data_IF_963262106839
#
_entry.id   IF_963262106839
#
_cell.length_a   1.000
_cell.length_b   1.000
_cell.length_c   1.000
_cell.angle_alpha   90.00
_cell.angle_beta   90.00
_cell.angle_gamma   90.00
#
_symmetry.space_group_name_H-M   'P 1'
#
loop_
_entity.id
_entity.type
_entity.pdbx_description
1 polymer ?
#
# COMPACT_ATOMS: atom_id res chain seq x y z
N UNK A 1 22.75 -21.79 -3.80
CA UNK A 1 21.64 -22.52 -3.32
C UNK A 1 20.44 -21.66 -2.76
N UNK A 2 19.66 -21.29 -2.91
CA UNK A 2 18.96 -20.12 -1.90
C UNK A 2 18.05 -21.05 -1.43
N UNK A 3 18.26 -21.08 0.02
CA UNK A 3 17.07 -21.78 1.11
C UNK A 3 15.81 -21.74 0.67
N UNK A 4 15.29 -22.78 0.49
CA UNK A 4 13.47 -22.19 0.20
C UNK A 4 12.87 -21.66 1.81
N UNK A 5 13.92 -22.25 2.84
CA UNK A 5 13.00 -21.60 3.65
C UNK A 5 12.91 -20.07 4.45
N UNK A 6 14.20 -19.50 4.17
CA UNK A 6 14.80 -17.83 3.99
C UNK A 6 14.05 -17.41 3.25
N UNK A 7 12.98 -17.87 1.76
CA UNK A 7 12.78 -17.03 0.86
C UNK A 7 11.77 -16.77 1.11
N UNK A 8 10.74 -17.67 2.30
CA UNK A 8 9.36 -17.41 3.10
C UNK A 8 9.73 -16.40 4.22
N UNK A 9 10.46 -17.05 4.65
CA UNK A 9 10.83 -15.85 5.83
C UNK A 9 10.94 -14.23 5.50
N UNK A 10 12.45 -14.24 4.39
CA UNK A 10 12.54 -13.27 4.28
C UNK A 10 10.98 -12.68 3.61
N UNK A 11 10.31 -13.33 2.65
CA UNK A 11 8.80 -12.83 2.01
C UNK A 11 8.01 -12.03 2.94
N UNK A 12 7.93 -13.23 4.01
CA UNK A 12 6.64 -12.64 5.18
C UNK A 12 7.11 -11.21 6.15
N UNK A 13 8.48 -10.79 6.09
CA UNK A 13 8.87 -10.14 6.88
C UNK A 13 8.94 -8.91 6.05
N UNK A 14 8.46 -8.84 4.45
CA UNK A 14 8.89 -7.46 3.75
C UNK A 14 7.52 -6.85 4.04
N UNK A 15 7.54 -4.96 3.54
CA UNK A 15 6.38 -4.58 3.60
C UNK A 15 5.41 -4.55 2.80
N UNK A 16 4.22 -4.70 3.22
CA UNK A 16 3.27 -5.28 2.20
C UNK A 16 3.27 -4.78 0.81
N UNK A 17 3.72 -3.20 0.66
CA UNK A 17 4.03 -2.94 -0.57
C UNK A 17 4.62 -3.62 -1.57
N UNK A 18 6.32 -3.92 -0.77
CA UNK A 18 6.94 -4.66 -1.36
C UNK A 18 6.93 -5.78 -2.29
N UNK A 19 6.11 -6.73 -0.73
CA UNK A 19 5.43 -8.05 -1.33
C UNK A 19 4.19 -8.29 -2.02
N UNK A 20 3.71 -7.43 -2.34
CA UNK A 20 2.63 -7.14 -3.96
C UNK A 20 3.40 -6.82 -4.91
N UNK A 21 4.29 -5.65 -5.14
CA UNK A 21 4.94 -5.84 -6.10
C UNK A 21 6.05 -6.81 -6.99
N UNK A 22 6.67 -7.66 -5.78
CA UNK A 22 7.51 -9.11 -6.41
C UNK A 22 6.51 -9.91 -6.35
N UNK A 23 5.03 -10.02 -6.48
CA UNK A 23 4.41 -10.83 -6.69
C UNK A 23 3.72 -10.75 -8.00
N UNK A 24 3.23 -9.32 -8.27
CA UNK A 24 2.56 -8.94 -9.67
C UNK A 24 3.54 -8.66 -10.57
N UNK A 25 5.03 -8.65 -10.08
CA UNK A 25 6.40 -8.59 -10.96
C UNK A 25 6.27 -10.08 -11.31
N UNK A 26 6.12 -11.45 -10.91
CA UNK A 26 6.71 -12.88 -10.76
C UNK A 26 5.89 -12.94 -11.94
N UNK A 27 4.13 -12.80 -11.91
CA UNK A 27 3.18 -12.53 -12.03
C UNK A 27 3.58 -12.55 -14.10
N UNK A 28 3.83 -11.48 -13.94
CA UNK A 28 4.03 -10.39 -15.77
C UNK A 28 5.23 -11.59 -16.13
N UNK A 29 6.00 -12.80 -15.57
CA UNK A 29 6.76 -13.71 -15.85
C UNK A 29 6.15 -15.09 -16.06
N UNK A 30 5.00 -15.18 -16.02
CA UNK A 30 4.90 -16.83 -15.93
C UNK A 30 3.77 -17.01 -17.53
N UNK A 31 3.82 -17.78 -18.01
CA UNK A 31 3.74 -18.31 -19.07
C UNK A 31 1.80 -18.48 -18.92
N UNK A 32 0.79 -18.42 -19.92
CA UNK A 32 -0.71 -18.46 -20.10
C UNK A 32 -1.29 -19.50 -19.19
N UNK A 33 -0.51 -20.69 -19.30
CA UNK A 33 -1.13 -22.02 -18.46
C UNK A 33 -0.82 -21.94 -17.04
N UNK A 34 0.60 -21.14 -16.34
CA UNK A 34 0.77 -21.16 -14.81
C UNK A 34 -0.13 -19.80 -14.58
N UNK A 35 -0.44 -18.93 -15.07
CA UNK A 35 -1.20 -17.47 -14.80
C UNK A 35 -2.40 -18.45 -14.60
N UNK A 36 -2.99 -19.47 -15.51
CA UNK A 36 -4.73 -19.83 -15.60
C UNK A 36 -4.58 -21.18 -14.51
N UNK A 37 -3.34 -21.42 -14.03
CA UNK A 37 -3.69 -22.29 -12.92
C UNK A 37 -3.22 -21.77 -11.30
N UNK A 38 -2.57 -20.49 -11.58
CA UNK A 38 -2.39 -19.97 -10.32
C UNK A 38 -3.78 -19.15 -10.02
N UNK A 39 -4.67 -18.91 -11.27
CA UNK A 39 -5.49 -18.17 -11.00
C UNK A 39 -7.18 -18.80 -10.43
N UNK A 40 -6.36 -20.71 -10.37
CA UNK A 40 -7.37 -21.38 -9.54
C UNK A 40 -6.96 -21.15 -8.30
N UNK A 41 -5.94 -21.31 -8.24
CA UNK A 41 -5.23 -21.91 -6.45
C UNK A 41 -5.61 -20.29 -5.39
N UNK A 42 -5.69 -19.21 -6.05
CA UNK A 42 -5.84 -17.32 -5.96
C UNK A 42 -7.77 -17.48 -5.63
N UNK A 43 -7.91 -17.94 -6.37
CA UNK A 43 -9.72 -18.05 -6.37
C UNK A 43 -10.46 -19.16 -5.30
N UNK A 44 -9.35 -20.24 -5.23
CA UNK A 44 -9.79 -21.40 -3.80
C UNK A 44 -9.32 -20.92 -2.26
N UNK A 45 -7.91 -20.10 -2.24
CA UNK A 45 -7.74 -19.39 -0.73
C UNK A 45 -8.48 -18.16 -0.53
N UNK A 46 -9.53 -17.66 -2.12
CA UNK A 46 -9.62 -16.67 -1.68
C UNK A 46 -11.68 -16.38 -1.13
N UNK A 47 -11.95 -17.92 -0.97
CA UNK A 47 -12.97 -18.43 -0.56
C UNK A 47 -12.95 -17.85 1.14
N UNK A 48 -12.16 -18.26 1.91
CA UNK A 48 -12.22 -17.92 3.11
C UNK A 48 -12.99 -16.89 3.61
N UNK A 49 -12.49 -15.34 2.87
CA UNK A 49 -13.40 -14.55 3.25
C UNK A 49 -14.36 -13.80 2.72
N UNK A 50 -14.62 -14.54 1.60
CA UNK A 50 -15.69 -14.54 0.98
C UNK A 50 -16.53 -13.20 1.29
N UNK A 51 -17.56 -14.62 2.19
CA UNK A 51 -18.51 -13.81 2.99
C UNK A 51 -18.32 -12.06 3.57
N UNK A 52 -17.58 -12.16 4.21
CA UNK A 52 -16.90 -11.03 4.97
C UNK A 52 -16.16 -9.98 4.01
N UNK A 53 -15.73 -10.15 3.00
CA UNK A 53 -15.70 -8.84 2.47
C UNK A 53 -16.66 -8.38 1.47
N UNK A 54 -17.92 -9.13 1.22
CA UNK A 54 -18.94 -8.73 0.46
C UNK A 54 -19.40 -7.36 -0.18
N UNK A 55 -19.70 -6.98 1.26
CA UNK A 55 -20.38 -5.79 1.62
C UNK A 55 -18.91 -4.82 1.12
N UNK A 56 -18.15 -4.65 1.64
CA UNK A 56 -16.78 -3.82 1.13
C UNK A 56 -16.51 -3.67 -0.45
N UNK A 57 -16.98 -4.91 -0.94
CA UNK A 57 -16.56 -5.37 -2.42
C UNK A 57 -17.93 -4.69 -3.67
N UNK A 58 -18.88 -4.74 -2.20
CA UNK A 58 -19.80 -3.35 -3.12
C UNK A 58 -20.00 -1.98 -2.70
N UNK A 59 -19.35 -1.55 -1.93
CA UNK A 59 -18.97 0.05 -1.58
C UNK A 59 -18.00 0.07 -2.62
N UNK A 60 -16.76 -0.88 -2.86
CA UNK A 60 -15.50 -0.43 -3.93
C UNK A 60 -16.23 -0.28 -4.94
N UNK A 61 -17.34 -0.89 -5.26
CA UNK A 61 -17.76 -0.74 -6.90
C UNK A 61 -18.56 0.90 -6.85
N UNK A 62 -19.04 1.00 -5.73
CA UNK A 62 -20.35 1.85 -5.65
C UNK A 62 -19.29 3.62 -6.03
N UNK A 63 -19.99 3.95 -7.04
CA UNK A 63 -19.20 5.66 -7.38
C UNK A 63 -20.17 6.99 -5.99
N UNK A 64 -20.85 6.05 -5.21
CA UNK A 64 -21.41 7.41 -4.08
C UNK A 64 -20.15 6.87 -2.93
N UNK A 65 -20.27 5.85 -2.64
CA UNK A 65 -19.76 5.36 -1.37
C UNK A 65 -17.78 5.77 -2.00
N UNK A 66 -17.31 5.99 -3.20
CA UNK A 66 -15.92 6.37 -3.49
C UNK A 66 -16.16 7.16 -2.74
N UNK A 67 -17.57 8.60 -3.59
CA UNK A 67 -17.18 9.84 -2.99
C UNK A 67 -17.22 10.50 -1.49
N UNK A 68 -17.17 9.21 -0.82
CA UNK A 68 -17.42 9.76 0.56
C UNK A 68 -16.26 9.37 1.61
N UNK A 69 -15.26 8.96 0.81
CA UNK A 69 -14.09 9.21 1.22
C UNK A 69 -13.30 10.13 0.78
N UNK A 70 -13.47 10.93 2.19
CA UNK A 70 -12.64 12.08 2.17
C UNK A 70 -11.65 12.12 3.39
N UNK A 71 -10.91 13.30 2.89
CA UNK A 71 -9.34 13.26 4.07
C UNK A 71 -8.71 12.05 3.95
N UNK A 72 -7.50 11.59 3.03
CA UNK A 72 -6.65 11.10 3.25
C UNK A 72 -5.56 11.16 4.38
N UNK A 73 -5.55 12.24 5.40
CA UNK A 73 -5.25 12.49 6.52
C UNK A 73 -5.67 11.74 7.64
N UNK A 74 -7.04 11.31 7.48
CA UNK A 74 -7.77 9.69 8.19
C UNK A 74 -6.88 8.67 8.14
N UNK A 75 -6.75 8.12 8.88
CA UNK A 75 -6.64 6.62 9.34
C UNK A 75 -7.46 5.57 8.61
N UNK A 76 -8.82 5.98 9.44
CA UNK A 76 -9.99 5.21 8.87
C UNK A 76 -9.89 5.43 7.63
N UNK A 77 -10.33 6.33 6.50
CA UNK A 77 -10.22 6.38 5.96
C UNK A 77 -9.41 5.65 4.26
N UNK A 78 -8.04 6.20 4.98
CA UNK A 78 -7.05 5.16 3.96
C UNK A 78 -7.38 3.80 4.49
N UNK A 79 -7.27 3.18 5.77
CA UNK A 79 -7.52 1.82 5.99
C UNK A 79 -8.63 1.19 4.55
N UNK A 80 -9.71 1.92 4.37
CA UNK A 80 -10.63 2.29 3.50
C UNK A 80 -10.74 1.90 2.57
N UNK A 81 -9.51 3.00 1.67
CA UNK A 81 -9.30 3.42 0.73
C UNK A 81 -8.38 2.02 -0.20
N UNK A 82 -7.85 0.95 0.98
CA UNK A 82 -6.71 0.15 0.33
C UNK A 82 -7.96 -0.98 0.16
N UNK A 83 -8.42 -1.36 1.35
CA UNK A 83 -9.80 -2.46 1.28
C UNK A 83 -10.69 -2.17 -0.07
N UNK A 84 -11.07 -1.14 -0.64
CA UNK A 84 -11.74 -0.21 -1.81
C UNK A 84 -11.15 -1.15 -2.79
N UNK A 85 -9.41 -0.76 -3.17
CA UNK A 85 -8.52 -1.18 -4.30
C UNK A 85 -8.76 -2.13 -4.28
N UNK A 86 -8.38 -3.07 -3.09
CA UNK A 86 -8.21 -4.65 -3.22
C UNK A 86 -9.78 -5.35 -3.63
N UNK A 87 -10.59 -4.94 -3.86
CA UNK A 87 -11.50 -5.26 -4.40
C UNK A 87 -12.54 -4.50 -5.27
N UNK A 88 -11.94 -3.90 -5.65
CA UNK A 88 -12.51 -2.84 -7.20
C UNK A 88 -12.20 -3.77 -8.43
N UNK A 89 -13.35 -3.98 -9.15
CA UNK A 89 -13.37 -4.57 -10.41
C UNK A 89 -12.59 -3.95 -11.28
N UNK A 90 -11.64 -4.67 -11.79
CA UNK A 90 -10.44 -4.68 -12.88
C UNK A 90 -11.13 -3.72 -14.15
N UNK A 91 -12.55 -4.26 -14.44
CA UNK A 91 -13.22 -3.20 -15.32
C UNK A 91 -13.83 -1.62 -14.91
N UNK A 92 -13.85 -1.75 -14.02
CA UNK A 92 -14.67 -0.22 -13.03
C UNK A 92 -13.74 0.73 -13.77
N UNK A 93 -13.45 0.90 -14.75
CA UNK A 93 -12.36 2.45 -14.86
C UNK A 93 -13.38 3.44 -14.21
N UNK A 94 -15.19 3.69 -13.95
CA UNK A 94 -15.70 4.92 -13.45
C UNK A 94 -15.00 5.33 -12.20
N UNK A 95 -14.91 3.74 -11.16
CA UNK A 95 -14.65 4.32 -9.84
C UNK A 95 -13.21 4.22 -9.52
N UNK A 96 -12.55 3.44 -10.53
CA UNK A 96 -10.52 3.48 -10.32
C UNK A 96 -10.49 5.32 -10.52
N UNK A 97 -11.31 6.14 -11.43
CA UNK A 97 -11.00 7.39 -11.70
C UNK A 97 -11.33 8.60 -10.30
N UNK A 98 -12.44 7.83 -10.05
CA UNK A 98 -12.92 8.42 -8.86
C UNK A 98 -11.79 8.34 -7.86
N UNK A 99 -11.28 7.40 -7.56
CA UNK A 99 -10.49 6.76 -6.58
C UNK A 99 -8.98 7.44 -6.88
N UNK A 100 -8.35 7.61 -8.13
CA UNK A 100 -7.51 8.23 -8.82
C UNK A 100 -7.58 10.00 -8.50
N UNK A 101 -8.28 10.56 -8.64
CA UNK A 101 -8.94 11.86 -8.45
C UNK A 101 -8.72 12.05 -6.90
N UNK A 102 -9.42 11.18 -6.07
CA UNK A 102 -8.95 11.23 -4.42
C UNK A 102 -7.70 11.35 -4.11
N UNK A 103 -6.61 10.55 -4.80
CA UNK A 103 -4.90 10.22 -4.44
C UNK A 103 -4.28 11.62 -5.12
N UNK A 104 -5.02 12.48 -6.51
CA UNK A 104 -3.90 13.56 -6.35
C UNK A 104 -4.63 14.61 -5.54
N UNK A 105 -5.64 14.63 -5.33
CA UNK A 105 -6.52 15.86 -4.67
C UNK A 105 -5.52 16.20 -3.13
N UNK A 106 -5.34 15.10 -2.86
CA UNK A 106 -4.58 14.53 -1.36
C UNK A 106 -3.36 15.00 -1.33
N UNK A 107 -3.00 15.20 -2.71
CA UNK A 107 -1.45 15.89 -2.57
C UNK A 107 -1.27 17.25 -2.38
N UNK A 108 -2.12 18.09 -1.95
CA UNK A 108 -2.37 19.27 -2.33
C UNK A 108 -2.47 19.85 -0.59
N UNK A 109 -2.40 19.28 0.18
CA UNK A 109 -2.67 18.88 1.54
C UNK A 109 -1.44 18.57 2.62
N UNK A 110 -0.89 18.41 3.62
CA UNK A 110 -0.32 18.73 4.02
C UNK A 110 1.15 17.51 4.00
N UNK A 111 2.21 17.91 3.70
CA UNK A 111 3.39 16.26 3.47
C UNK A 111 3.31 15.25 4.45
N UNK A 112 3.43 13.74 3.37
CA UNK A 112 2.99 12.73 4.56
C UNK A 112 3.85 12.59 5.54
N UNK A 113 2.95 13.17 7.28
CA UNK A 113 3.53 13.54 7.93
C UNK A 113 4.19 12.09 9.18
N UNK A 114 3.83 10.92 8.97
CA UNK A 114 4.00 9.84 9.66
C UNK A 114 4.39 8.69 8.77
N UNK A 115 5.16 7.96 9.26
CA UNK A 115 5.61 6.74 8.81
C UNK A 115 5.04 5.84 8.23
N UNK A 116 4.02 5.25 9.41
CA UNK A 116 2.36 4.77 8.85
C UNK A 116 1.79 5.39 8.03
N UNK A 117 1.53 6.20 7.91
CA UNK A 117 0.93 7.19 6.51
C UNK A 117 1.44 6.86 5.40
N UNK A 118 3.07 7.26 5.32
CA UNK A 118 3.73 6.75 4.42
C UNK A 118 3.97 5.33 3.51
N UNK A 119 3.93 4.48 4.35
CA UNK A 119 3.95 3.01 4.44
C UNK A 119 1.96 2.38 3.63
N UNK A 120 1.40 3.25 4.17
CA UNK A 120 -0.12 3.22 3.93
C UNK A 120 -0.12 3.61 2.34
N UNK A 121 0.26 5.17 1.97
CA UNK A 121 0.32 5.38 1.00
C UNK A 121 1.23 4.76 0.09
N UNK A 122 2.18 3.98 0.21
CA UNK A 122 3.39 3.47 -0.80
C UNK A 122 2.35 2.36 -0.88
N UNK A 123 1.83 1.62 -0.32
CA UNK A 123 1.10 0.11 -0.75
C UNK A 123 -0.34 0.52 -1.65
N UNK A 124 -0.79 1.85 -1.23
CA UNK A 124 -2.10 2.62 -2.13
C UNK A 124 -1.45 2.45 -3.44
N UNK A 125 -0.66 3.16 -4.26
CA UNK A 125 0.26 3.73 -5.21
C UNK A 125 0.78 2.05 -5.98
N UNK A 126 1.18 1.53 -5.26
CA UNK A 126 1.47 -0.05 -5.81
C UNK A 126 0.13 -1.09 -6.07
N UNK A 127 -0.84 -0.86 -5.71
CA UNK A 127 -1.98 -1.57 -5.95
C UNK A 127 -2.30 -0.88 -7.41
N UNK A 128 -2.24 0.54 -7.01
CA UNK A 128 -3.10 1.34 -8.13
C UNK A 128 -1.70 1.03 -9.50
N UNK A 129 -0.89 1.26 -9.57
CA UNK A 129 -0.17 1.04 -10.70
C UNK A 129 -0.02 -0.87 -11.47
N UNK A 130 -0.57 -1.61 -10.20
CA UNK A 130 -0.66 -2.77 -10.83
C UNK A 130 -1.79 -3.20 -11.18
N UNK A 131 -2.87 -2.26 -10.36
CA UNK A 131 -4.20 -2.70 -10.82
C UNK A 131 -4.73 -2.73 -12.18
N UNK A 132 -5.42 -3.46 -12.96
CA UNK A 132 -5.72 -3.12 -14.39
C UNK A 132 -6.65 -2.03 -14.50
N UNK A 133 -7.92 -1.84 -13.80
CA UNK A 133 -8.94 -0.86 -13.61
C UNK A 133 -8.50 0.89 -14.06
N UNK A 134 -6.85 0.95 -13.97
CA UNK A 134 -6.64 2.55 -13.95
C UNK A 134 -5.74 2.29 -15.23
N UNK A 135 -5.60 3.69 -15.55
CA UNK A 135 -5.30 3.68 -17.13
C UNK A 135 -3.85 4.00 -17.19
N UNK A 136 -2.97 4.09 -18.06
CA UNK A 136 -1.63 4.09 -18.29
C UNK A 136 -1.28 5.89 -17.70
N UNK A 137 -2.43 6.63 -18.38
CA UNK A 137 -2.06 7.83 -17.76
C UNK A 137 -2.21 8.45 -16.06
N UNK A 138 -2.83 7.57 -15.57
CA UNK A 138 -3.59 7.52 -14.47
C UNK A 138 -2.21 6.99 -13.94
N UNK A 139 -1.74 5.60 -14.24
CA UNK A 139 -0.78 5.19 -13.13
C UNK A 139 0.59 5.78 -13.23
N UNK A 140 1.07 6.69 -14.73
CA UNK A 140 2.31 7.46 -14.73
C UNK A 140 2.33 8.60 -13.96
N UNK A 141 1.11 9.08 -13.38
CA UNK A 141 1.06 10.05 -12.52
C UNK A 141 1.46 9.60 -11.01
N UNK A 142 0.98 8.37 -10.54
CA UNK A 142 0.98 7.74 -9.71
C UNK A 142 2.29 7.32 -9.13
N UNK A 143 2.94 6.72 -10.59
CA UNK A 143 4.30 6.27 -10.23
C UNK A 143 5.18 7.57 -9.58
N UNK A 144 5.28 8.60 -9.82
CA UNK A 144 5.93 10.27 -9.70
C UNK A 144 5.60 10.25 -8.38
N UNK A 145 3.91 10.08 -7.82
CA UNK A 145 4.21 10.12 -6.27
C UNK A 145 4.44 8.89 -5.84
N UNK A 146 4.66 7.66 -6.38
CA UNK A 146 5.26 6.26 -5.67
C UNK A 146 6.31 7.22 -5.22
N UNK A 147 7.51 7.71 -6.22
CA UNK A 147 8.89 7.46 -6.28
C UNK A 147 9.22 8.58 -5.06
N UNK A 148 8.21 9.76 -4.80
CA UNK A 148 8.33 10.78 -3.81
C UNK A 148 7.87 10.14 -2.41
N UNK A 149 6.75 8.87 -2.52
CA UNK A 149 7.14 8.65 -1.10
C UNK A 149 8.08 7.70 -0.45
N UNK A 150 8.44 6.96 -1.71
CA UNK A 150 9.25 6.05 -1.08
C UNK A 150 11.32 6.73 -0.71
N UNK A 151 11.34 8.20 -1.30
CA UNK A 151 11.95 8.58 -1.16
C UNK A 151 12.34 9.07 0.81
N UNK A 152 10.87 9.56 0.76
CA UNK A 152 10.15 10.01 2.08
C UNK A 152 10.60 8.64 3.29
N UNK A 153 10.36 8.05 2.58
CA UNK A 153 10.30 6.59 3.59
C UNK A 153 11.78 6.44 4.01
N UNK A 154 12.49 6.75 2.97
CA UNK A 154 14.10 6.17 2.96
C UNK A 154 14.65 7.36 4.30
N UNK A 155 14.01 8.65 3.50
CA UNK A 155 14.68 10.08 4.74
C UNK A 155 14.66 9.39 6.27
N UNK A 156 13.22 8.89 6.28
CA UNK A 156 12.75 8.74 7.54
C UNK A 156 13.63 7.47 8.48
N UNK A 157 13.85 6.54 7.66
CA UNK A 157 14.16 5.42 8.16
C UNK A 157 15.81 5.89 8.68
N UNK A 158 16.24 6.61 7.70
CA UNK A 158 17.95 7.09 8.22
C UNK A 158 18.08 8.12 9.15
N UNK A 159 16.86 8.55 9.58
CA UNK A 159 16.63 9.90 10.91
C UNK A 159 16.42 8.73 12.11
N UNK A 160 15.62 7.49 11.72
CA UNK A 160 15.30 6.55 12.65
C UNK A 160 16.46 5.84 13.24
N UNK A 161 17.45 5.67 12.60
CA UNK A 161 19.31 4.92 12.49
C UNK A 161 19.90 5.92 13.80
N UNK A 162 19.98 7.01 12.92
CA UNK A 162 20.72 8.00 13.51
C UNK A 162 20.36 8.74 15.05
N UNK A 163 18.93 9.01 15.23
CA UNK A 163 18.13 8.82 16.78
C UNK A 163 18.61 7.73 17.56
N UNK A 164 18.20 6.52 17.18
CA UNK A 164 18.76 4.82 17.74
C UNK A 164 20.35 5.02 17.98
N UNK A 165 21.00 5.98 17.27
CA UNK A 165 22.86 5.56 17.80
C UNK A 165 23.03 6.33 18.57
N UNK A 166 21.75 7.58 18.43
CA UNK A 166 22.23 8.98 19.66
C UNK A 166 21.75 8.80 20.68
N UNK A 167 21.07 7.71 20.56
CA UNK A 167 20.39 6.86 22.14
C UNK A 167 21.60 5.86 22.94
N UNK A 168 22.00 5.19 21.65
CA UNK A 168 23.05 4.46 22.14
C UNK A 168 24.83 5.27 22.36
N UNK A 169 24.34 5.88 21.76
CA UNK A 169 26.04 7.01 22.38
C UNK A 169 25.70 7.77 23.42
N UNK A 170 24.96 8.41 24.21
CA UNK A 170 24.79 9.12 25.24
C UNK A 170 23.62 8.52 25.80
N UNK A 171 23.41 7.21 26.84
CA UNK A 171 22.81 6.61 27.65
C UNK A 171 21.86 7.31 28.37
N UNK A 172 22.98 8.47 29.48
CA UNK A 172 22.29 8.77 30.58
C UNK A 172 21.79 10.80 30.17
N UNK A 173 21.77 10.56 29.16
CA UNK A 173 21.09 12.37 29.42
C UNK A 173 19.25 12.23 29.10
N UNK A 174 18.93 11.16 29.48
CA UNK A 174 17.27 11.35 29.71
C UNK A 174 17.21 11.23 31.24
N UNK A 175 17.34 11.65 31.84
CA UNK A 175 18.37 11.78 33.71
C UNK A 175 18.08 13.40 34.31
N UNK A 176 16.62 14.08 34.12
CA UNK A 176 16.24 14.97 35.15
C UNK A 176 16.98 15.96 35.36
N UNK A 177 16.56 17.44 35.07
CA UNK A 177 16.33 17.66 36.70
C UNK A 177 14.69 17.62 37.02
N UNK A 178 13.95 16.77 38.36
CA UNK A 178 13.14 17.04 39.18
C UNK A 178 13.34 18.73 39.71
N UNK A 179 12.38 19.74 39.24
CA UNK A 179 12.56 21.10 40.23
C UNK A 179 11.01 20.96 40.58
N UNK A 180 11.36 21.04 41.92
CA UNK A 180 10.33 21.85 42.64
C UNK A 180 9.06 21.16 43.07
#
# INVERSE_FOLDING_TARGET
MVCKDEVWLWFRDNEPHRRLELVCGLLNMCLPMELRFISTCVEDLGKRDFHDLREAEYKANNTQEIKRLSNLLDERTRSNLIVYIALLSGRNHTCSTLLYQSLVEAQQDPPLTDVNHIKEMLLVYTMVLHHPAFTFEQKRVIAELHERATRLEAQLSQHQELDAHILEAFPGCAAAPEVG
#
